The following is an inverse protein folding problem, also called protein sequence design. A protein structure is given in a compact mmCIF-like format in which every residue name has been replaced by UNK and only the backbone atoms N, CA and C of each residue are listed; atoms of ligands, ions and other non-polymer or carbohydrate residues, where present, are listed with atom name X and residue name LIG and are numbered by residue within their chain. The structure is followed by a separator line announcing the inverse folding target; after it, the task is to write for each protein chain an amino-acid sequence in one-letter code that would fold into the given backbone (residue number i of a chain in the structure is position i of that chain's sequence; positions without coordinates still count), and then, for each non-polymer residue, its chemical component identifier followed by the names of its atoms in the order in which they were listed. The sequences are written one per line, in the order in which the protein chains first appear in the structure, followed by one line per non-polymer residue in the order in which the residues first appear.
data_IF_654259107120
#
_entry.id   IF_654259107120
#
_cell.length_a   1.000
_cell.length_b   1.000
_cell.length_c   1.000
_cell.angle_alpha   90.00
_cell.angle_beta   90.00
_cell.angle_gamma   90.00
#
_symmetry.space_group_name_H-M   'P 1'
#
loop_
_entity.id
_entity.type
_entity.pdbx_description
1 polymer ?
#
# COMPACT_ATOMS: atom_id res chain seq x y z
N UNK A 1 -1.69 -47.48 35.16
CA UNK A 1 -2.32 -48.01 33.77
C UNK A 1 -2.80 -46.22 32.96
N UNK A 2 -1.39 -45.99 32.14
CA UNK A 2 -1.51 -44.69 31.91
C UNK A 2 -2.11 -44.78 30.12
N UNK A 3 -3.56 -44.17 30.21
CA UNK A 3 -4.14 -44.09 28.87
C UNK A 3 -3.15 -42.88 28.14
N UNK A 4 -2.01 -43.22 27.39
CA UNK A 4 -1.79 -42.08 26.02
C UNK A 4 -3.09 -42.37 25.28
N UNK A 5 -3.96 -41.25 25.10
CA UNK A 5 -4.54 -40.49 23.95
C UNK A 5 -4.04 -40.04 22.80
N UNK A 6 -3.48 -41.17 21.33
CA UNK A 6 -3.64 -40.50 19.97
C UNK A 6 -3.86 -39.30 19.91
N UNK A 7 -2.97 -38.38 20.36
CA UNK A 7 -2.99 -36.94 19.58
C UNK A 7 -2.70 -37.01 17.67
N UNK A 8 -4.02 -36.82 17.19
CA UNK A 8 -3.68 -36.88 15.57
C UNK A 8 -2.70 -35.49 15.37
N UNK A 9 -1.17 -35.70 15.01
CA UNK A 9 -0.35 -34.95 14.81
C UNK A 9 -0.84 -33.68 13.34
N UNK A 10 -1.58 -34.55 12.56
CA UNK A 10 -2.33 -33.23 11.48
C UNK A 10 -3.17 -32.00 12.43
N UNK A 11 -3.58 -32.22 13.40
CA UNK A 11 -4.45 -31.64 14.10
C UNK A 11 -4.04 -30.53 14.82
N UNK A 12 -2.82 -30.99 15.24
CA UNK A 12 -1.86 -30.01 16.00
C UNK A 12 -1.34 -29.12 15.21
N UNK A 13 -0.74 -29.57 13.83
CA UNK A 13 -0.16 -29.02 12.88
C UNK A 13 -1.15 -27.86 12.36
N UNK A 14 -2.32 -28.12 11.85
CA UNK A 14 -3.79 -26.96 11.83
C UNK A 14 -3.39 -26.15 13.25
N UNK A 15 -3.10 -26.70 14.40
CA UNK A 15 -3.98 -25.40 15.24
C UNK A 15 -2.66 -25.24 15.34
N UNK A 16 -1.80 -25.53 15.33
CA UNK A 16 -0.29 -24.59 15.26
C UNK A 16 0.00 -23.50 13.96
N UNK A 17 -0.53 -23.72 12.75
CA UNK A 17 -0.23 -23.02 11.69
C UNK A 17 -1.62 -21.79 12.03
N UNK A 18 -2.45 -22.35 12.53
CA UNK A 18 -3.13 -21.19 12.57
C UNK A 18 -3.15 -20.34 13.81
N UNK A 19 -2.59 -20.91 14.74
CA UNK A 19 -1.87 -20.12 15.94
C UNK A 19 -0.61 -19.07 15.69
N UNK A 20 0.07 -19.91 14.52
CA UNK A 20 1.52 -18.53 13.88
C UNK A 20 0.73 -17.36 13.30
N UNK A 21 -0.40 -18.29 12.66
CA UNK A 21 -1.13 -16.51 11.50
C UNK A 21 -1.40 -16.20 12.12
N UNK A 22 -2.53 -16.25 13.34
CA UNK A 22 -3.19 -15.46 14.28
C UNK A 22 -1.90 -14.38 15.26
N UNK A 23 -0.99 -15.50 15.39
CA UNK A 23 0.36 -14.56 16.28
C UNK A 23 0.93 -13.57 15.31
N UNK A 24 1.26 -13.46 14.22
CA UNK A 24 2.08 -12.80 12.92
C UNK A 24 1.10 -11.50 13.04
N UNK A 25 -0.03 -12.25 12.65
CA UNK A 25 -1.30 -10.99 12.56
C UNK A 25 -1.60 -9.77 14.03
N UNK A 26 -1.42 -10.61 14.85
CA UNK A 26 -1.98 -10.14 16.60
C UNK A 26 -0.48 -9.00 16.68
N UNK A 27 0.99 -9.64 16.14
CA UNK A 27 2.16 -9.45 16.66
C UNK A 27 2.53 -7.97 15.45
N UNK A 28 1.54 -8.22 14.47
CA UNK A 28 1.82 -7.14 13.18
C UNK A 28 0.98 -5.90 13.54
N UNK A 29 0.20 -6.29 13.70
CA UNK A 29 -1.12 -4.75 14.65
C UNK A 29 -0.18 -4.72 15.33
N UNK A 30 0.36 -5.55 16.46
CA UNK A 30 0.39 -4.63 18.01
C UNK A 30 1.96 -3.59 17.54
N UNK A 31 2.56 -4.47 16.65
CA UNK A 31 3.79 -3.51 16.00
C UNK A 31 3.24 -2.09 15.41
N UNK A 32 2.10 -2.34 14.91
CA UNK A 32 1.53 -0.74 14.17
C UNK A 32 0.83 0.04 15.24
N UNK A 33 0.50 -0.71 15.92
CA UNK A 33 -0.02 0.26 17.25
C UNK A 33 1.03 1.05 18.47
N UNK A 34 2.09 -0.09 18.63
CA UNK A 34 3.39 0.40 19.35
C UNK A 34 4.05 1.74 18.69
N UNK A 35 3.99 1.44 16.79
CA UNK A 35 4.93 2.40 16.39
C UNK A 35 4.07 3.74 16.29
N UNK A 36 3.23 4.47 17.53
CA UNK A 36 2.72 5.47 17.81
C UNK A 36 2.41 6.66 16.53
N UNK A 37 1.40 7.08 16.11
CA UNK A 37 0.96 7.81 15.45
C UNK A 37 1.77 9.01 14.38
N UNK A 38 2.99 8.54 13.85
CA UNK A 38 3.79 9.19 13.21
C UNK A 38 3.35 9.06 11.92
N UNK A 39 2.47 9.62 11.13
CA UNK A 39 2.21 9.39 9.97
C UNK A 39 1.04 8.55 9.52
N UNK A 40 -0.41 8.72 10.12
CA UNK A 40 -1.05 7.33 9.79
C UNK A 40 -1.18 7.48 7.92
N UNK A 41 -0.44 6.86 6.86
CA UNK A 41 -0.83 7.23 5.76
C UNK A 41 -1.92 5.52 5.85
N UNK A 42 -2.90 6.30 5.26
CA UNK A 42 -4.29 5.52 5.33
C UNK A 42 -3.98 3.76 4.11
N UNK A 43 -4.84 2.99 5.33
CA UNK A 43 -4.74 1.76 4.09
C UNK A 43 -4.98 1.76 2.70
N UNK A 44 -5.72 2.28 2.61
CA UNK A 44 -6.17 2.82 0.92
C UNK A 44 -5.08 3.58 0.41
N UNK A 45 -4.41 4.44 0.76
CA UNK A 45 -3.42 4.71 -0.04
C UNK A 45 -1.79 3.72 -0.14
N UNK A 46 -2.25 3.10 0.89
CA UNK A 46 -1.08 1.90 0.30
C UNK A 46 -1.39 0.69 -0.27
N UNK A 47 -2.68 0.41 -0.57
CA UNK A 47 -3.31 -0.57 -1.00
C UNK A 47 -3.69 -0.30 -2.42
N UNK A 48 -3.77 1.73 -2.71
CA UNK A 48 -3.58 2.34 -3.93
C UNK A 48 -2.03 1.67 -4.66
N UNK A 49 -1.32 2.15 -4.29
CA UNK A 49 -0.16 2.59 -4.44
C UNK A 49 0.14 1.26 -5.17
N UNK A 50 0.00 -0.31 -4.37
CA UNK A 50 0.33 -1.52 -4.67
C UNK A 50 -0.55 -2.03 -5.78
N UNK A 51 -1.46 -1.34 -5.51
CA UNK A 51 -2.32 -1.84 -7.20
C UNK A 51 -2.34 -0.92 -8.16
N UNK A 52 -1.60 0.29 -8.05
CA UNK A 52 -1.00 0.71 -9.21
C UNK A 52 0.34 0.27 -9.45
N UNK A 53 1.22 0.00 -8.99
CA UNK A 53 2.42 -0.61 -9.14
C UNK A 53 2.22 -2.10 -10.02
N UNK A 54 1.29 -2.69 -9.56
CA UNK A 54 0.85 -4.41 -10.07
C UNK A 54 0.36 -3.93 -11.62
N UNK A 55 -0.48 -3.05 -11.20
CA UNK A 55 -1.29 -2.75 -12.64
C UNK A 55 0.30 -1.84 -14.03
N UNK A 56 1.03 -0.96 -13.56
CA UNK A 56 1.91 -0.74 -14.27
C UNK A 56 2.33 -2.21 -14.63
N UNK A 57 3.40 -2.70 -13.89
CA UNK A 57 4.07 -4.07 -14.27
C UNK A 57 3.89 -4.64 -15.27
N UNK A 58 2.64 -5.08 -15.33
CA UNK A 58 1.72 -6.35 -15.75
C UNK A 58 0.48 -5.78 -17.38
N UNK A 59 0.67 -4.80 -17.24
CA UNK A 59 -0.07 -4.36 -18.18
C UNK A 59 0.69 -3.47 -19.57
N UNK A 60 1.85 -4.15 -19.86
CA UNK A 60 2.40 -4.00 -21.15
C UNK A 60 1.64 -4.60 -21.82
N UNK A 61 1.74 -3.36 -23.47
CA UNK A 61 1.38 -4.61 -24.45
C UNK A 61 0.07 -4.81 -24.91
N UNK A 62 -0.95 -3.78 -24.40
CA UNK A 62 -2.11 -4.21 -24.75
C UNK A 62 -2.75 -4.63 -23.58
N UNK A 63 -1.98 -5.24 -23.17
CA UNK A 63 -2.48 -5.97 -22.05
C UNK A 63 -3.28 -5.20 -20.64
N UNK A 64 -3.96 -5.86 -20.02
CA UNK A 64 -5.32 -4.85 -18.93
C UNK A 64 -5.18 -6.03 -18.06
N UNK A 65 -5.05 -5.39 -16.37
CA UNK A 65 -4.95 -6.31 -15.15
C UNK A 65 -6.16 -6.16 -14.55
N UNK A 66 -7.13 -7.70 -14.32
CA UNK A 66 -8.21 -7.36 -13.94
C UNK A 66 -7.69 -7.56 -11.89
N UNK A 67 -9.11 -6.95 -11.61
CA UNK A 67 -9.28 -6.94 -9.93
C UNK A 67 -8.89 -8.48 -9.41
N UNK A 68 -9.16 -9.51 -9.93
CA UNK A 68 -9.09 -11.18 -9.69
C UNK A 68 -7.62 -10.95 -9.47
N UNK A 69 -6.63 -10.84 -10.40
CA UNK A 69 -5.30 -10.99 -10.63
C UNK A 69 -4.53 -10.30 -9.71
N UNK A 70 -5.19 -8.53 -9.36
CA UNK A 70 -4.16 -8.09 -8.10
C UNK A 70 -4.25 -8.60 -6.89
N UNK A 71 -5.42 -9.02 -6.98
CA UNK A 71 -6.18 -9.43 -5.55
C UNK A 71 -5.18 -10.84 -4.82
N UNK A 72 -4.93 -11.76 -5.88
CA UNK A 72 -4.16 -12.70 -5.92
C UNK A 72 -3.28 -12.52 -5.74
N UNK A 73 -2.13 -11.52 -6.13
CA UNK A 73 -0.66 -11.17 -6.45
C UNK A 73 -0.32 -10.37 -5.32
N UNK A 74 -1.32 -9.66 -4.90
CA UNK A 74 -0.88 -8.60 -3.57
C UNK A 74 -1.86 -8.98 -2.01
N UNK A 75 -2.55 -10.18 -2.21
CA UNK A 75 -3.21 -10.62 -1.11
C UNK A 75 -4.09 -9.45 -0.85
N UNK A 76 -4.48 -8.57 -1.45
CA UNK A 76 -5.94 -7.70 -0.91
C UNK A 76 -7.10 -8.45 -1.70
N UNK A 77 -7.99 -7.80 -0.59
CA UNK A 77 -9.13 -8.74 -1.13
C UNK A 77 -9.91 -7.53 -2.30
N UNK A 78 -10.68 -8.42 -3.31
CA UNK A 78 -11.51 -8.16 -4.41
C UNK A 78 -11.99 -6.98 -4.13
N UNK A 79 -13.27 -7.22 -3.01
CA UNK A 79 -14.50 -6.05 -2.67
C UNK A 79 -13.34 -4.63 -2.10
N UNK A 80 -12.21 -4.71 -1.20
CA UNK A 80 -11.11 -3.84 -1.26
C UNK A 80 -10.69 -2.98 -2.54
N UNK A 81 -10.27 -3.80 -3.37
CA UNK A 81 -9.71 -3.14 -4.46
C UNK A 81 -10.88 -2.78 -5.63
N UNK A 82 -12.16 -2.90 -5.46
CA UNK A 82 -13.24 -2.75 -6.32
C UNK A 82 -14.29 -1.21 -5.34
N UNK A 83 -13.51 -0.83 -4.55
CA UNK A 83 -13.56 0.49 -3.93
C UNK A 83 -12.46 1.55 -3.87
N UNK A 84 -11.38 1.18 -4.16
CA UNK A 84 -9.64 1.88 -4.53
C UNK A 84 -10.00 2.25 -5.78
N UNK A 85 -9.66 1.31 -6.63
CA UNK A 85 -9.64 1.45 -8.15
C UNK A 85 -10.66 2.47 -8.88
N UNK A 86 -12.07 2.56 -8.35
CA UNK A 86 -13.02 3.71 -9.00
C UNK A 86 -12.11 5.10 -8.95
N UNK A 87 -11.74 5.12 -7.45
CA UNK A 87 -10.80 6.61 -7.47
C UNK A 87 -9.63 6.87 -8.04
N UNK A 88 -8.94 6.36 -8.38
CA UNK A 88 -7.71 6.01 -8.99
C UNK A 88 -8.54 6.34 -10.59
N UNK A 89 -9.24 5.77 -11.31
CA UNK A 89 -9.68 5.65 -12.49
C UNK A 89 -10.88 7.39 -12.33
N UNK A 90 -11.57 7.57 -11.35
CA UNK A 90 -12.15 9.28 -11.83
C UNK A 90 -10.94 10.04 -11.83
N UNK A 91 -9.72 10.04 -10.90
CA UNK A 91 -8.85 11.08 -11.04
C UNK A 91 -8.29 11.10 -12.69
N UNK A 92 -8.26 10.40 -12.91
CA UNK A 92 -7.73 10.11 -14.45
C UNK A 92 -6.46 9.53 -15.01
N UNK A 93 -6.09 8.86 -13.28
CA UNK A 93 -4.45 7.84 -13.35
C UNK A 93 -4.40 6.39 -13.78
N UNK A 94 -5.86 5.63 -14.07
CA UNK A 94 -6.02 4.44 -14.91
C UNK A 94 -7.04 4.62 -15.91
N UNK A 95 -7.68 3.47 -16.21
CA UNK A 95 -8.47 3.36 -17.33
C UNK A 95 -8.99 2.28 -17.04
N UNK A 96 -10.43 1.93 -17.62
CA UNK A 96 -10.83 0.42 -17.52
C UNK A 96 -11.03 0.28 -18.65
N UNK A 97 -10.81 -1.42 -19.22
CA UNK A 97 -11.11 -1.64 -20.48
C UNK A 97 -12.37 -2.49 -20.89
N UNK A 98 -13.57 -2.66 -21.30
CA UNK A 98 -14.54 -3.37 -20.93
C UNK A 98 -14.69 -4.86 -21.98
N UNK A 99 -14.99 -5.67 -21.90
CA UNK A 99 -15.42 -7.03 -21.95
C UNK A 99 -15.22 -8.16 -21.48
N UNK A 100 -14.89 -9.11 -21.90
CA UNK A 100 -14.75 -10.98 -21.41
C UNK A 100 -12.98 -10.72 -21.34
N UNK A 101 -12.22 -10.41 -21.74
CA UNK A 101 -10.55 -9.23 -21.64
C UNK A 101 -10.58 -8.21 -20.90
N UNK A 102 -11.39 -7.47 -19.91
CA UNK A 102 -11.81 -6.51 -19.77
C UNK A 102 -10.83 -6.37 -18.46
N UNK A 103 -10.49 -5.02 -17.99
CA UNK A 103 -9.65 -4.77 -16.82
C UNK A 103 -8.85 -3.67 -16.08
N UNK A 104 -8.12 -3.10 -15.75
CA UNK A 104 -7.46 -2.45 -16.29
C UNK A 104 -5.82 -1.40 -16.60
N UNK A 105 -5.38 -0.38 -17.34
CA UNK A 105 -4.64 -0.42 -17.52
C UNK A 105 -4.04 1.38 -17.14
N UNK A 106 -3.00 1.90 -17.04
CA UNK A 106 -2.58 3.17 -16.61
C UNK A 106 -2.96 4.58 -17.65
N UNK A 107 -3.27 5.46 -17.45
CA UNK A 107 -3.59 6.48 -18.73
C UNK A 107 -2.67 7.07 -19.24
N UNK A 108 -1.33 7.40 -18.59
CA UNK A 108 0.05 7.99 -18.55
C UNK A 108 1.53 7.31 -18.64
N UNK A 109 2.37 7.45 -19.04
CA UNK A 109 3.93 6.88 -18.80
C UNK A 109 3.59 6.70 -17.16
N UNK A 110 4.03 5.68 -16.38
CA UNK A 110 4.69 5.79 -14.70
C UNK A 110 5.52 7.09 -14.51
N UNK A 111 6.44 7.49 -15.59
CA UNK A 111 7.58 8.85 -14.80
C UNK A 111 6.24 9.73 -15.09
N UNK A 112 4.92 9.96 -15.66
CA UNK A 112 4.30 11.24 -15.33
C UNK A 112 3.27 11.11 -14.19
N UNK A 113 3.14 10.03 -13.80
CA UNK A 113 2.07 9.87 -12.49
C UNK A 113 3.24 9.55 -11.28
N UNK A 114 2.77 10.55 -10.25
CA UNK A 114 3.23 11.26 -9.18
C UNK A 114 2.32 10.42 -8.29
N UNK A 115 3.49 10.45 -7.18
CA UNK A 115 2.99 9.80 -5.68
C UNK A 115 1.85 10.97 -5.44
N UNK A 116 2.27 12.09 -5.51
CA UNK A 116 1.21 13.42 -4.83
C UNK A 116 -0.63 12.95 -4.99
N UNK A 117 -0.35 12.68 -6.67
CA UNK A 117 -1.51 12.55 -7.85
C UNK A 117 -2.47 11.39 -6.99
N UNK A 118 -1.51 10.51 -6.75
CA UNK A 118 -2.22 8.84 -6.32
C UNK A 118 -2.63 9.30 -4.85
N UNK A 119 -2.12 10.03 -4.20
CA UNK A 119 -2.62 10.22 -2.71
C UNK A 119 -3.51 11.04 -2.31
N UNK A 120 -3.39 12.09 -3.28
CA UNK A 120 -4.63 12.89 -3.57
C UNK A 120 -6.03 12.59 -3.71
N UNK A 121 -5.79 11.84 -5.30
CA UNK A 121 -7.04 10.71 -5.91
C UNK A 121 -7.40 9.74 -4.48
N UNK A 122 -6.92 9.40 -3.92
CA UNK A 122 -7.07 8.24 -2.62
C UNK A 122 -7.84 8.60 -1.44
N UNK A 123 -6.68 9.66 -1.31
CA UNK A 123 -7.10 10.32 0.37
C UNK A 123 -6.43 11.55 0.80
N UNK A 124 -6.76 12.85 0.27
CA UNK A 124 -6.66 14.40 0.19
C UNK A 124 -6.12 14.99 1.52
N UNK A 125 -6.46 14.30 2.40
CA UNK A 125 -6.37 14.39 3.50
C UNK A 125 -5.01 14.39 4.06
N UNK A 126 -4.14 13.39 3.87
CA UNK A 126 -2.46 12.88 4.20
C UNK A 126 -1.48 13.93 4.04
N UNK A 127 -2.04 14.60 3.20
CA UNK A 127 -1.08 15.99 2.82
C UNK A 127 -1.59 17.34 3.08
N UNK A 128 -2.91 17.27 3.79
CA UNK A 128 -3.24 18.79 4.35
C UNK A 128 -2.31 18.95 5.75
N UNK A 129 -2.62 20.63 5.82
CA UNK A 129 -2.15 21.13 6.48
C UNK A 129 -2.99 20.64 8.18
N UNK A 130 -2.15 19.96 9.23
CA UNK A 130 -2.35 19.62 10.58
C UNK A 130 -3.15 21.09 11.10
N UNK A 131 -3.95 21.93 10.59
CA UNK A 131 -4.34 22.54 11.73
C UNK A 131 -5.08 22.56 13.04
N UNK A 132 -4.22 22.85 13.84
CA UNK A 132 -4.51 22.82 15.22
C UNK A 132 -5.55 24.11 15.86
N UNK A 133 -6.62 24.68 15.21
CA UNK A 133 -7.47 25.50 15.05
C UNK A 133 -7.78 25.39 16.20
N UNK A 134 -8.12 24.80 16.89
CA UNK A 134 -9.24 24.76 18.37
C UNK A 134 -8.61 25.51 19.79
N UNK A 135 -7.35 26.27 19.10
CA UNK A 135 -6.71 27.21 20.05
C UNK A 135 -7.13 28.58 19.99
N UNK A 136 -7.87 29.22 19.66
CA UNK A 136 -8.10 30.82 19.20
C UNK A 136 -7.12 31.39 20.16
N UNK A 137 -6.56 32.01 19.67
CA UNK A 137 -5.32 33.36 20.43
C UNK A 137 -4.29 32.44 21.19
N UNK A 138 -3.47 31.65 20.87
CA UNK A 138 -2.33 31.05 21.52
C UNK A 138 -1.36 31.38 20.56
N UNK A 139 -0.17 32.62 20.71
CA UNK A 139 1.04 33.06 20.20
C UNK A 139 1.82 31.52 20.46
N UNK A 140 1.85 30.72 20.74
CA UNK A 140 2.70 29.60 20.60
C UNK A 140 2.10 28.70 19.73
N UNK A 141 1.06 28.69 20.06
CA UNK A 141 0.45 27.85 18.73
C UNK A 141 1.09 27.95 17.53
N UNK A 142 0.79 29.21 17.48
CA UNK A 142 0.81 30.10 16.13
C UNK A 142 2.92 29.99 15.50
N UNK A 143 3.40 30.25 16.54
CA UNK A 143 4.74 29.74 16.46
C UNK A 143 5.21 27.88 15.97
N UNK A 144 4.45 27.35 16.83
CA UNK A 144 4.62 25.82 16.59
C UNK A 144 4.47 25.38 14.74
N UNK A 145 2.61 26.08 14.45
CA UNK A 145 2.38 25.90 13.33
C UNK A 145 3.45 26.27 12.25
N UNK A 146 3.90 27.77 12.33
CA UNK A 146 4.99 28.34 11.37
C UNK A 146 5.92 27.53 11.33
N UNK A 147 6.59 27.06 12.50
CA UNK A 147 8.16 26.53 12.60
C UNK A 147 8.02 25.40 12.18
N UNK A 148 7.60 24.04 12.61
CA UNK A 148 6.99 23.09 12.36
C UNK A 148 6.17 22.02 11.21
N UNK A 149 4.80 22.80 11.55
CA UNK A 149 3.91 21.97 11.24
C UNK A 149 3.40 22.20 9.83
N UNK A 150 3.71 23.81 9.12
CA UNK A 150 3.86 23.92 7.63
C UNK A 150 5.31 23.74 7.32
N UNK A 151 6.14 23.47 7.92
CA UNK A 151 7.68 22.94 7.28
C UNK A 151 7.51 21.56 6.80
N UNK A 152 6.52 20.68 7.77
CA UNK A 152 6.45 19.25 7.57
C UNK A 152 5.41 19.09 6.44
N UNK A 153 4.53 19.66 6.17
CA UNK A 153 3.26 19.66 5.20
C UNK A 153 4.01 20.12 3.96
N UNK A 154 4.71 20.95 3.88
CA UNK A 154 5.59 21.44 2.60
C UNK A 154 6.73 20.67 2.37
N UNK A 155 7.39 19.62 3.18
CA UNK A 155 8.38 18.71 2.91
C UNK A 155 7.78 17.91 2.19
N UNK A 156 6.46 16.86 2.74
CA UNK A 156 5.97 16.50 2.53
C UNK A 156 5.45 15.82 1.36
N UNK A 157 5.08 17.40 0.48
CA UNK A 157 3.95 17.66 -0.63
C UNK A 157 5.35 17.76 -1.67
N UNK A 158 6.08 18.05 -1.02
CA UNK A 158 7.54 18.54 -2.17
C UNK A 158 7.94 17.03 -2.69
N UNK A 159 8.16 16.54 -1.49
CA UNK A 159 8.46 15.54 -1.85
C UNK A 159 7.59 13.85 -2.33
N UNK A 160 6.15 14.08 -2.66
CA UNK A 160 5.48 13.35 -2.93
C UNK A 160 5.08 14.02 -4.27
N UNK A 161 5.67 14.97 -4.86
CA UNK A 161 5.67 15.70 -6.60
C UNK A 161 6.92 14.92 -6.95
N UNK A 162 8.03 14.84 -6.27
CA UNK A 162 9.60 14.60 -7.18
C UNK A 162 9.59 12.77 -7.14
N UNK A 163 8.72 12.00 -6.08
CA UNK A 163 8.52 10.26 -6.48
C UNK A 163 7.66 10.17 -7.82
N UNK A 164 7.83 9.51 -8.83
CA UNK A 164 6.92 8.78 -9.60
C UNK A 164 6.00 7.47 -9.13
N UNK A 165 5.53 6.88 -10.10
CA UNK A 165 5.11 5.48 -10.08
C UNK A 165 6.51 4.95 -10.68
N UNK A 166 7.24 5.56 -11.52
CA UNK A 166 8.34 4.85 -12.48
C UNK A 166 9.21 4.29 -11.43
N UNK A 167 9.59 5.65 -10.33
CA UNK A 167 10.56 5.44 -9.50
C UNK A 167 10.22 4.20 -8.19
N UNK A 168 9.45 3.87 -8.48
CA UNK A 168 8.97 2.46 -7.48
C UNK A 168 8.88 1.17 -8.55
N UNK A 169 8.50 1.46 -9.68
CA UNK A 169 8.55 0.18 -10.55
C UNK A 169 10.05 -0.05 -10.97
N UNK A 170 11.04 0.35 -10.56
CA UNK A 170 12.58 0.58 -11.03
C UNK A 170 12.85 -0.11 -9.74
N UNK A 171 12.49 0.04 -8.57
CA UNK A 171 12.74 -0.26 -7.55
C UNK A 171 12.53 -1.77 -7.40
N UNK A 172 11.49 -2.09 -7.68
CA UNK A 172 10.63 -3.28 -7.87
C UNK A 172 11.99 -4.60 -8.78
N UNK A 173 11.98 -3.81 -9.97
CA UNK A 173 12.54 -4.17 -10.83
C UNK A 173 14.33 -4.80 -10.01
N UNK A 174 14.85 -3.88 -9.42
CA UNK A 174 15.91 -3.83 -8.84
C UNK A 174 16.14 -4.94 -7.93
N UNK A 175 14.63 -5.19 -7.12
CA UNK A 175 14.59 -6.16 -5.91
C UNK A 175 14.61 -7.47 -6.47
N UNK A 176 13.57 -7.59 -7.70
CA UNK A 176 13.66 -8.76 -8.17
C UNK A 176 14.63 -9.58 -8.86
N UNK A 177 15.42 -8.82 -9.62
CA UNK A 177 16.66 -9.38 -9.69
C UNK A 177 17.73 -9.83 -9.05
N UNK A 178 17.91 -9.06 -7.50
CA UNK A 178 18.81 -9.82 -6.80
C UNK A 178 17.71 -10.78 -5.88
N UNK A 179 16.83 -11.12 -6.22
CA UNK A 179 15.95 -12.16 -5.56
C UNK A 179 16.61 -13.39 -6.27
N UNK A 180 16.84 -13.12 -7.50
CA UNK A 180 17.32 -14.29 -8.32
C UNK A 180 18.65 -14.86 -8.07
N UNK A 181 19.34 -13.63 -7.76
CA UNK A 181 20.92 -14.31 -7.80
C UNK A 181 21.38 -14.51 -6.60
N UNK A 182 20.92 -14.84 -5.35
CA UNK A 182 21.22 -15.58 -4.53
C UNK A 182 21.25 -16.95 -4.93
N UNK A 183 22.45 -18.15 -4.40
CA UNK A 183 22.67 -19.10 -5.11
C UNK A 183 22.01 -19.87 -3.96
N UNK A 184 21.38 -20.81 -4.54
CA UNK A 184 20.36 -21.97 -3.66
C UNK A 184 21.89 -23.16 -3.15
N UNK A 185 22.76 -22.59 -1.89
CA UNK A 185 23.31 -23.62 -1.71
C UNK A 185 22.50 -24.68 -1.33
N UNK A 186 22.53 -25.64 -1.68
CA UNK A 186 22.58 -27.34 -1.75
C UNK A 186 23.08 -27.74 -0.91
N UNK A 187 23.32 -27.72 0.86
CA UNK A 187 23.99 -28.83 1.64
C UNK A 187 23.13 -30.10 1.77
#
# INVERSE_FOLDING_TARGET
MLIFHHFDKQKILEIYVKICYTYKNYLFSMYYELRGDIMKISTKVECGIIALVDICINSGNDEVVTVINISRRQDISAKYLEQILPLLRHAGIIRSVKGAKGGYTLTAPADQITLREVIDALDSGVLEDVNFRDREDSLIADAVSECLWSKMTDYLQRFSESVTLKDITDRFEDLADNSEAEPMYYI
#
